data_IF_233385304567
#
_entry.id   IF_233385304567
#
_cell.length_a   1.000
_cell.length_b   1.000
_cell.length_c   1.000
_cell.angle_alpha   90.00
_cell.angle_beta   90.00
_cell.angle_gamma   90.00
#
_symmetry.space_group_name_H-M   'P 1'
#
loop_
_entity.id
_entity.type
_entity.pdbx_description
1 polymer ?
#
# COMPACT_ATOMS: atom_id res chain seq x y z
N UNK A 1 -11.38 18.24 4.97
CA UNK A 1 -11.40 17.40 6.31
C UNK A 1 -9.61 16.77 6.03
N UNK A 2 -8.82 16.95 7.29
CA UNK A 2 -8.10 16.51 7.79
C UNK A 2 -8.02 15.23 8.14
N UNK A 3 -7.31 13.93 7.67
CA UNK A 3 -6.79 12.82 8.15
C UNK A 3 -6.60 13.12 9.82
N UNK A 4 -6.32 12.35 11.05
CA UNK A 4 -5.69 12.02 11.86
C UNK A 4 -4.30 11.75 11.63
N UNK A 5 -3.29 13.15 11.72
CA UNK A 5 -1.93 12.56 11.94
C UNK A 5 -1.32 11.17 12.66
N UNK A 6 -2.35 11.30 13.62
CA UNK A 6 -1.47 10.25 14.84
C UNK A 6 -2.22 8.81 14.37
N UNK A 7 -2.91 8.58 13.40
CA UNK A 7 -3.54 7.38 12.99
C UNK A 7 -2.54 7.20 11.88
N UNK A 8 -2.07 7.93 11.52
CA UNK A 8 -0.82 8.12 9.93
C UNK A 8 0.23 7.89 10.70
N UNK A 9 0.95 8.40 11.72
CA UNK A 9 2.22 7.79 12.11
C UNK A 9 1.98 6.16 13.29
N UNK A 10 0.55 5.99 13.39
CA UNK A 10 0.67 4.49 14.04
C UNK A 10 0.51 3.72 13.29
N UNK A 11 0.58 4.01 12.07
CA UNK A 11 0.75 3.16 10.70
C UNK A 11 2.42 2.38 10.89
N UNK A 12 2.00 0.81 10.51
CA UNK A 12 3.09 -0.13 10.41
C UNK A 12 4.48 0.82 10.00
N UNK A 13 4.17 1.66 8.62
CA UNK A 13 5.05 2.09 7.64
C UNK A 13 6.60 3.05 8.70
N UNK A 14 5.96 3.41 9.91
CA UNK A 14 6.39 4.35 10.87
C UNK A 14 6.66 3.77 12.10
N UNK A 15 6.44 2.85 12.21
CA UNK A 15 6.87 1.95 13.35
C UNK A 15 8.23 1.70 13.86
N UNK A 16 8.89 2.64 14.95
CA UNK A 16 10.38 3.06 15.40
C UNK A 16 11.44 3.74 14.48
N UNK A 17 10.17 4.45 13.85
CA UNK A 17 10.69 5.45 12.84
C UNK A 17 10.40 6.75 13.51
N UNK A 18 11.34 8.45 13.29
CA UNK A 18 11.50 9.32 13.89
C UNK A 18 10.60 9.98 13.69
N UNK A 19 9.48 10.75 14.22
CA UNK A 19 9.07 11.96 13.63
C UNK A 19 9.81 12.63 12.84
N UNK A 20 10.59 13.14 12.77
CA UNK A 20 11.57 13.57 11.48
C UNK A 20 11.34 13.16 10.19
N UNK A 21 11.96 11.77 10.50
CA UNK A 21 11.88 11.03 9.47
C UNK A 21 10.46 10.77 8.72
N UNK A 22 9.53 10.50 9.76
CA UNK A 22 8.02 10.37 8.94
C UNK A 22 7.36 11.68 8.41
N UNK A 23 7.58 12.80 8.87
CA UNK A 23 7.21 14.19 8.24
C UNK A 23 8.43 14.30 6.91
N UNK A 24 9.25 13.56 6.86
CA UNK A 24 9.89 14.08 5.27
C UNK A 24 9.92 12.90 4.58
N UNK A 25 9.07 11.95 4.99
CA UNK A 25 8.64 10.70 4.15
C UNK A 25 7.18 11.15 3.89
N UNK A 26 6.10 11.83 4.27
CA UNK A 26 5.13 12.26 4.20
C UNK A 26 5.31 13.51 2.84
N UNK A 27 5.90 14.25 3.17
CA UNK A 27 6.18 15.51 2.29
C UNK A 27 6.58 14.50 0.61
N UNK A 28 7.54 13.42 0.48
CA UNK A 28 7.89 13.25 -0.76
C UNK A 28 6.38 12.28 -1.03
N UNK A 29 5.61 11.40 -0.15
CA UNK A 29 4.70 10.84 -0.84
C UNK A 29 3.28 11.14 -0.03
N UNK A 30 2.87 12.10 -0.23
CA UNK A 30 1.88 12.68 0.61
C UNK A 30 0.65 11.62 0.50
N UNK A 31 0.13 11.54 1.83
CA UNK A 31 -0.94 10.53 1.99
C UNK A 31 -2.42 11.27 2.00
N UNK A 32 -3.60 10.16 1.74
CA UNK A 32 -4.64 10.15 1.62
C UNK A 32 -5.63 8.71 2.79
N UNK A 33 -6.30 8.81 3.47
CA UNK A 33 -6.85 7.82 3.56
C UNK A 33 -8.45 7.90 3.30
N UNK A 34 -8.52 6.93 3.00
CA UNK A 34 -10.10 6.60 1.96
C UNK A 34 -10.84 5.49 2.34
N UNK A 35 -12.31 5.71 2.43
CA UNK A 35 -12.82 4.40 2.81
C UNK A 35 -13.60 3.89 2.00
N UNK A 36 -14.08 2.84 2.09
CA UNK A 36 -14.79 1.78 1.30
C UNK A 36 -15.81 0.87 1.43
N UNK A 37 -16.41 0.82 0.93
CA UNK A 37 -17.66 -0.09 1.08
C UNK A 37 -16.99 -1.61 0.75
N UNK A 38 -17.89 -2.22 1.09
CA UNK A 38 -18.29 -3.49 -0.11
C UNK A 38 -18.41 -3.50 -1.04
N UNK A 39 -17.36 -4.08 -2.05
CA UNK A 39 -17.49 -4.69 -3.42
C UNK A 39 -16.99 -3.05 -4.37
N UNK A 40 -16.84 -2.02 -3.56
CA UNK A 40 -15.62 -1.07 -3.86
C UNK A 40 -14.62 -1.51 -4.61
N UNK A 41 -14.28 -1.15 -5.97
CA UNK A 41 -12.64 -1.28 -6.32
C UNK A 41 -11.79 -0.66 -5.56
N UNK A 42 -10.83 -1.12 -5.01
CA UNK A 42 -10.03 -0.17 -4.02
C UNK A 42 -8.85 0.39 -5.14
N UNK A 43 -8.39 -0.96 -5.70
CA UNK A 43 -7.48 -0.34 -6.70
C UNK A 43 -7.17 -1.03 -7.49
N UNK A 44 -7.14 -0.44 -8.90
CA UNK A 44 -6.79 -1.24 -9.94
C UNK A 44 -5.07 -1.73 -10.24
N UNK A 45 -5.24 -2.48 -11.34
CA UNK A 45 -3.79 -2.85 -11.97
C UNK A 45 -3.03 -1.75 -12.35
N UNK A 46 -3.37 -1.30 -13.23
CA UNK A 46 -2.89 0.10 -13.52
C UNK A 46 -2.34 1.05 -12.18
N UNK A 47 -3.04 1.31 -11.19
CA UNK A 47 -3.06 2.22 -10.20
C UNK A 47 -1.88 1.50 -9.18
N UNK A 48 -1.86 0.44 -9.19
CA UNK A 48 -0.86 -0.21 -8.09
C UNK A 48 0.25 0.52 -8.70
N UNK A 49 1.18 0.83 -10.06
CA UNK A 49 2.72 1.47 -9.27
C UNK A 49 2.93 2.82 -8.97
N UNK A 50 1.37 3.32 -8.71
CA UNK A 50 1.44 4.82 -8.99
C UNK A 50 1.10 5.10 -6.89
N UNK A 51 1.28 4.38 -6.17
CA UNK A 51 0.46 4.42 -4.65
C UNK A 51 1.18 3.03 -3.80
N UNK A 52 1.49 3.30 -2.70
CA UNK A 52 1.84 2.86 -1.43
C UNK A 52 0.36 2.28 -0.86
N UNK A 53 -0.13 1.19 -0.80
CA UNK A 53 -1.30 1.37 0.38
C UNK A 53 -1.30 0.54 1.28
N UNK A 54 -1.52 0.57 2.50
CA UNK A 54 -1.95 0.23 3.46
C UNK A 54 -2.95 -0.08 4.07
N UNK A 55 -3.56 -1.03 4.55
CA UNK A 55 -4.79 -0.82 5.05
C UNK A 55 -4.89 -0.62 6.39
N UNK A 56 -5.79 0.14 6.91
CA UNK A 56 -5.60 0.61 8.49
C UNK A 56 -6.89 -0.17 9.28
N UNK A 57 -7.65 -0.27 8.71
CA UNK A 57 -8.73 -1.07 9.58
C UNK A 57 -9.90 -2.08 8.37
N UNK A 58 -10.71 -3.03 8.42
CA UNK A 58 -11.07 -3.69 7.93
C UNK A 58 -10.33 -4.61 6.63
N UNK A 59 -10.72 -5.41 6.04
CA UNK A 59 -10.46 -6.35 4.35
C UNK A 59 -10.14 -6.04 3.52
N UNK A 60 -8.92 -6.45 2.25
CA UNK A 60 -9.72 -6.80 1.57
C UNK A 60 -9.53 -7.88 0.83
N UNK A 61 -10.65 -8.10 -0.89
CA UNK A 61 -10.04 -9.08 -1.29
C UNK A 61 -9.18 -9.28 -2.95
N UNK A 62 -8.20 -10.27 -2.90
CA UNK A 62 -6.98 -9.73 -3.73
C UNK A 62 -7.51 -10.86 -4.61
N UNK A 63 -7.80 -9.99 -5.95
CA UNK A 63 -8.10 -10.83 -7.17
C UNK A 63 -7.03 -10.86 -8.65
N UNK A 64 -6.93 -12.32 -8.62
CA UNK A 64 -5.94 -12.70 -9.78
C UNK A 64 -6.70 -12.86 -11.44
N UNK A 65 -6.44 -12.12 -12.55
CA UNK A 65 -7.07 -13.20 -13.62
C UNK A 65 -6.15 -14.54 -13.68
N UNK A 66 -6.94 -15.46 -14.05
CA UNK A 66 -6.60 -16.52 -14.29
C UNK A 66 -6.06 -16.62 -16.03
N UNK A 67 -4.65 -17.83 -16.37
CA UNK A 67 -4.28 -17.95 -17.80
C UNK A 67 -5.51 -17.72 -18.79
N UNK A 68 -6.74 -18.65 -18.04
CA UNK A 68 -7.83 -18.90 -19.08
C UNK A 68 -9.25 -18.24 -18.85
N UNK A 69 -9.03 -16.63 -18.59
CA UNK A 69 -9.83 -15.66 -18.34
C UNK A 69 -10.69 -15.79 -16.91
N UNK A 70 -10.10 -16.21 -16.62
CA UNK A 70 -11.24 -16.54 -15.01
C UNK A 70 -10.69 -15.52 -14.12
N UNK A 71 -11.22 -14.69 -13.33
CA UNK A 71 -11.32 -13.89 -11.99
C UNK A 71 -11.56 -14.70 -11.36
N UNK A 72 -10.70 -14.94 -10.37
CA UNK A 72 -10.54 -15.67 -8.96
C UNK A 72 -10.03 -15.17 -7.76
N UNK A 73 -10.16 -14.80 -6.48
CA UNK A 73 -10.02 -14.45 -5.07
C UNK A 73 -8.82 -15.10 -4.54
N UNK A 74 -7.64 -14.35 -4.53
CA UNK A 74 -6.41 -14.93 -4.81
C UNK A 74 -6.01 -14.98 -3.38
N UNK A 75 -6.63 -14.10 -2.50
CA UNK A 75 -6.05 -14.10 -0.75
C UNK A 75 -7.29 -12.78 -0.07
N UNK A 76 -6.73 -12.51 1.39
CA UNK A 76 -7.36 -11.80 1.95
C UNK A 76 -6.33 -10.76 2.70
N UNK A 77 -6.54 -9.33 2.12
CA UNK A 77 -5.60 -8.81 3.58
C UNK A 77 -6.13 -7.83 4.24
N UNK A 78 -5.59 -8.15 5.63
CA UNK A 78 -6.50 -7.33 6.95
C UNK A 78 -5.46 -6.07 7.10
N UNK A 79 -6.02 -5.56 8.29
CA UNK A 79 -4.75 -4.55 8.80
C UNK A 79 -3.43 -4.75 8.72
N UNK A 80 -3.05 -3.78 8.41
CA UNK A 80 -1.30 -3.26 7.85
C UNK A 80 -0.83 -4.22 6.86
N UNK A 81 -2.24 -4.60 6.03
CA UNK A 81 -1.79 -5.03 4.38
C UNK A 81 -0.85 -4.26 3.85
N UNK A 82 -0.03 -4.75 2.72
CA UNK A 82 0.95 -3.32 2.38
C UNK A 82 0.76 -4.14 0.86
N UNK A 83 0.36 -3.02 -0.24
CA UNK A 83 0.37 -3.43 -1.59
C UNK A 83 0.74 -1.81 -2.31
N UNK A 84 0.76 -2.52 -3.73
CA UNK A 84 0.89 -1.44 -4.40
C UNK A 84 1.77 -1.26 -4.92
N UNK A 85 2.41 -0.11 -5.17
CA UNK A 85 4.04 0.33 -5.71
C UNK A 85 5.22 -0.45 -4.74
N UNK A 86 4.92 -0.84 -3.73
CA UNK A 86 5.75 -1.99 -2.68
C UNK A 86 5.93 -3.33 -3.27
N UNK A 87 4.95 -3.63 -4.48
CA UNK A 87 4.85 -5.44 -4.95
C UNK A 87 6.01 -5.27 -5.78
N UNK A 88 6.57 -4.20 -6.49
CA UNK A 88 7.62 -4.16 -7.28
C UNK A 88 9.15 -4.54 -6.85
N UNK A 89 9.13 -4.48 -5.11
CA UNK A 89 10.10 -5.26 -4.40
C UNK A 89 9.96 -6.32 -4.43
N UNK A 90 9.51 -7.22 -4.82
CA UNK A 90 9.08 -8.54 -4.71
C UNK A 90 9.04 -8.92 -6.34
N UNK A 91 9.69 -9.85 -6.60
CA UNK A 91 9.67 -10.56 -7.98
C UNK A 91 8.86 -11.87 -8.68
N UNK A 92 7.53 -11.57 -7.55
CA UNK A 92 6.34 -12.50 -7.80
C UNK A 92 5.62 -11.74 -9.15
N UNK A 93 5.00 -12.87 -10.13
CA UNK A 93 4.72 -12.94 -11.13
C UNK A 93 3.12 -12.71 -10.65
N UNK A 94 3.25 -12.34 -9.58
CA UNK A 94 1.55 -12.77 -9.22
C UNK A 94 0.73 -11.21 -10.04
N UNK A 95 0.18 -11.54 -10.72
CA UNK A 95 -0.43 -10.66 -11.45
C UNK A 95 -1.90 -10.32 -11.03
N UNK A 96 -1.65 -9.58 -9.33
CA UNK A 96 -2.69 -8.68 -8.71
C UNK A 96 -3.24 -8.03 -9.71
N UNK A 97 -4.44 -8.35 -9.79
CA UNK A 97 -5.49 -7.71 -11.40
C UNK A 97 -6.28 -6.54 -10.56
N UNK A 98 -6.44 -6.83 -9.01
CA UNK A 98 -7.75 -5.51 -8.49
C UNK A 98 -7.62 -6.10 -6.95
N UNK A 99 -7.75 -5.10 -6.27
CA UNK A 99 -8.16 -5.25 -5.10
C UNK A 99 -9.71 -4.84 -4.69
N UNK A 100 -10.59 -5.78 -4.20
CA UNK A 100 -12.02 -5.10 -3.84
C UNK A 100 -12.32 -5.26 -2.45
N UNK A 101 -12.90 -4.03 -1.62
CA UNK A 101 -13.07 -3.90 -0.50
C UNK A 101 -14.14 -5.10 -0.05
N UNK A 102 -13.99 -5.50 1.55
CA UNK A 102 -15.09 -6.34 2.36
C UNK A 102 -15.41 -5.30 2.93
N UNK A 103 -15.76 -3.63 2.86
CA UNK A 103 -15.58 -2.69 4.38
C UNK A 103 -14.57 -2.45 5.15
N UNK A 104 -13.52 -1.60 4.63
CA UNK A 104 -12.17 -0.78 4.77
C UNK A 104 -11.90 0.71 4.57
N UNK A 105 -10.63 0.99 5.55
CA UNK A 105 -10.17 2.39 5.30
C UNK A 105 -8.73 2.39 4.95
N UNK A 106 -8.33 2.86 3.91
CA UNK A 106 -6.46 2.19 3.60
C UNK A 106 -6.16 3.93 3.34
N UNK A 107 -5.08 3.92 3.97
CA UNK A 107 -3.69 5.07 3.58
C UNK A 107 -3.55 4.76 2.23
N UNK A 108 -3.59 6.17 1.48
CA UNK A 108 -2.61 5.42 0.31
C UNK A 108 -1.61 7.13 0.48
N UNK A 109 -0.09 6.41 -0.05
CA UNK A 109 0.76 7.64 0.18
C UNK A 109 1.68 6.95 -1.43
N UNK A 110 1.55 8.71 -2.52
CA UNK A 110 1.02 8.83 -3.47
C UNK A 110 2.95 8.44 -4.32
N UNK A 111 3.31 7.70 -4.99
CA UNK A 111 4.16 7.64 -5.72
C UNK A 111 4.70 8.77 -7.05
N UNK A 112 5.89 9.11 -6.90
CA UNK A 112 5.83 10.42 -8.48
C UNK A 112 6.11 9.41 -9.69
N UNK A 113 5.32 9.87 -10.54
CA UNK A 113 5.52 9.06 -11.66
C UNK A 113 6.90 9.12 -12.36
N UNK A 114 7.02 7.39 -12.51
CA UNK A 114 8.50 7.11 -13.01
C UNK A 114 9.33 7.00 -12.15
N UNK A 115 9.14 6.60 -10.62
CA UNK A 115 9.82 6.51 -9.40
C UNK A 115 9.82 5.08 -9.75
N UNK A 116 11.64 4.55 -9.34
CA UNK A 116 11.99 3.61 -9.48
C UNK A 116 12.18 2.68 -8.19
N UNK A 117 11.99 1.44 -8.09
CA UNK A 117 12.19 0.62 -6.76
C UNK A 117 14.04 1.63 -6.29
N UNK A 118 14.71 1.82 -6.91
CA UNK A 118 15.76 2.03 -6.77
C UNK A 118 16.32 2.97 -6.32
N UNK A 119 15.14 3.98 -6.73
CA UNK A 119 15.09 5.71 -6.43
C UNK A 119 14.14 5.36 -5.31
N UNK A 120 13.04 4.85 -4.75
CA UNK A 120 12.38 4.94 -3.85
C UNK A 120 13.34 4.45 -2.20
N UNK A 121 14.16 3.30 -2.54
CA UNK A 121 15.04 2.81 -1.46
C UNK A 121 16.25 3.99 -1.34
N UNK A 122 16.43 4.31 -1.92
CA UNK A 122 18.06 5.71 -1.90
C UNK A 122 17.22 6.93 -1.69
N UNK A 123 16.26 7.52 -1.14
CA UNK A 123 15.30 8.53 -0.89
C UNK A 123 14.72 8.07 0.13
N UNK A 124 14.34 6.63 0.99
CA UNK A 124 13.66 6.75 1.89
C UNK A 124 14.44 6.29 3.40
N UNK A 125 14.26 7.04 4.33
CA UNK A 125 14.59 6.30 5.69
C UNK A 125 14.65 4.48 5.30
N UNK A 126 15.71 4.10 6.14
CA UNK A 126 16.59 3.26 6.52
C UNK A 126 15.35 2.35 7.30
N UNK A 127 14.41 3.34 8.12
CA UNK A 127 13.47 2.30 9.32
C UNK A 127 12.40 2.09 8.35
N UNK A 128 11.90 3.07 7.58
CA UNK A 128 10.83 2.84 7.05
C UNK A 128 10.79 1.67 5.88
N UNK A 129 12.25 1.66 5.37
CA UNK A 129 12.36 0.23 4.49
C UNK A 129 12.35 -0.82 5.17
N UNK A 130 12.65 -0.90 5.99
CA UNK A 130 13.18 -2.23 7.47
C UNK A 130 11.57 -2.66 7.52
N UNK A 131 10.51 -1.74 7.65
CA UNK A 131 9.61 -1.95 8.14
C UNK A 131 8.49 -2.90 6.58
N UNK A 132 8.82 -1.94 5.77
CA UNK A 132 8.45 -2.57 4.24
C UNK A 132 9.07 -4.18 4.05
N UNK A 133 10.55 -4.35 4.18
CA UNK A 133 10.51 -5.76 4.54
C UNK A 133 9.84 -6.46 4.78
N UNK A 134 10.05 -6.38 6.27
CA UNK A 134 9.68 -6.87 7.05
C UNK A 134 7.97 -7.56 7.13
N UNK A 135 6.90 -6.07 6.82
CA UNK A 135 5.57 -6.75 6.08
C UNK A 135 5.55 -7.96 4.84
N UNK A 136 6.42 -7.22 4.17
CA UNK A 136 6.59 -8.45 2.90
C UNK A 136 6.54 -10.09 3.47
N UNK A 137 7.46 -10.17 4.33
CA UNK A 137 7.97 -11.19 4.92
C UNK A 137 6.90 -12.16 5.54
#
# INVERSE_FOLDING_TARGET
MTFDRDEIRSCMLFNGVTDSETEDFLKRHPCKIRRFDKGDCVITREELSENIGVVLEGTLGIYSDSYYGGHAMVGIGGRDYLFGFIAMFYNHAHSITSLYSRGCRVAYFSVPTGQTPVDFISTTSPGIISNIFDALT
#
